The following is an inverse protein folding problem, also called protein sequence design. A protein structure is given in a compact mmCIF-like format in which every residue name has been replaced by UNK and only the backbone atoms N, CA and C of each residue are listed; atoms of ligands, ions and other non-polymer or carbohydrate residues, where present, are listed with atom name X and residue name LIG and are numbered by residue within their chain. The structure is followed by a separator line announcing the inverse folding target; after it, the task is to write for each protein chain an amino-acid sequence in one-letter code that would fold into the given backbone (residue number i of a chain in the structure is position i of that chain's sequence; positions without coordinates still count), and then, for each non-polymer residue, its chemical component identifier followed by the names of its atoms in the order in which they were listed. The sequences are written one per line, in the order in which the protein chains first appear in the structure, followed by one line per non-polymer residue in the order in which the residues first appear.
data_IF_288692633833
#
_entry.id   IF_288692633833
#
_cell.length_a   1.000
_cell.length_b   1.000
_cell.length_c   1.000
_cell.angle_alpha   90.00
_cell.angle_beta   90.00
_cell.angle_gamma   90.00
#
_symmetry.space_group_name_H-M   'P 1'
#
loop_
_entity.id
_entity.type
_entity.pdbx_description
1 polymer ?
#
# COMPACT_ATOMS: atom_id res chain seq x y z
N UNK A 1 37.13 9.75 -9.25
CA UNK A 1 35.90 10.24 -8.19
C UNK A 1 35.33 8.98 -7.40
N UNK A 2 35.65 9.08 -6.22
CA UNK A 2 35.43 8.21 -5.10
C UNK A 2 33.52 8.48 -5.01
N UNK A 3 33.19 6.88 -5.35
CA UNK A 3 31.77 6.61 -4.75
C UNK A 3 31.65 6.88 -2.83
N UNK A 4 31.43 7.58 -2.47
CA UNK A 4 30.91 7.48 -0.93
C UNK A 4 29.78 6.84 -0.88
N UNK A 5 29.89 5.87 -0.48
CA UNK A 5 28.62 5.36 -0.24
C UNK A 5 27.98 5.96 1.05
N UNK A 6 26.53 6.25 1.06
CA UNK A 6 25.60 7.07 1.50
C UNK A 6 25.96 6.66 3.31
N UNK A 7 26.42 7.63 4.07
CA UNK A 7 26.41 7.49 5.56
C UNK A 7 24.99 7.20 6.11
N UNK A 8 25.31 5.51 6.47
CA UNK A 8 23.87 4.75 7.46
C UNK A 8 24.49 4.10 8.58
N UNK A 9 25.49 5.38 9.44
CA UNK A 9 25.65 5.08 10.48
C UNK A 9 25.18 5.65 11.51
N UNK A 10 25.16 4.80 12.84
CA UNK A 10 24.38 5.89 14.09
C UNK A 10 24.64 7.70 14.07
N UNK A 11 25.89 8.19 13.82
CA UNK A 11 26.05 9.72 13.49
C UNK A 11 25.56 10.60 12.80
N UNK A 12 25.24 9.54 11.42
CA UNK A 12 24.06 10.10 10.84
C UNK A 12 23.02 9.88 11.49
N UNK A 13 22.02 9.30 11.71
CA UNK A 13 20.85 9.14 12.19
C UNK A 13 20.81 10.50 13.43
N UNK A 14 21.93 10.29 14.38
CA UNK A 14 21.78 11.61 15.40
C UNK A 14 21.81 12.70 14.61
N UNK A 15 22.72 13.18 13.37
CA UNK A 15 22.44 14.81 13.04
C UNK A 15 21.27 14.68 12.49
N UNK A 16 21.28 13.91 11.54
CA UNK A 16 20.04 14.07 10.62
C UNK A 16 18.46 13.84 11.11
N UNK A 17 18.42 12.91 11.64
CA UNK A 17 17.03 12.37 11.95
C UNK A 17 16.76 12.23 13.29
N UNK A 18 17.63 12.58 14.41
CA UNK A 18 17.09 13.26 16.05
C UNK A 18 16.88 14.82 15.87
N UNK A 19 16.78 15.78 15.75
CA UNK A 19 16.44 16.82 15.07
C UNK A 19 14.99 16.77 14.39
N UNK A 20 14.45 16.00 13.64
CA UNK A 20 12.91 15.44 13.70
C UNK A 20 12.05 14.91 14.30
N UNK A 21 13.18 14.54 15.65
CA UNK A 21 12.19 14.34 16.73
C UNK A 21 11.25 14.97 17.45
N UNK A 22 12.65 15.85 17.60
CA UNK A 22 12.13 17.58 18.35
C UNK A 22 11.22 18.07 17.96
N UNK A 23 10.69 19.12 19.20
CA UNK A 23 9.89 20.33 19.00
C UNK A 23 10.43 21.31 17.91
N UNK A 24 9.31 22.06 17.42
CA UNK A 24 7.97 22.05 17.51
C UNK A 24 6.89 20.95 16.79
N UNK A 25 6.06 20.70 18.06
CA UNK A 25 4.77 20.38 17.44
C UNK A 25 3.45 20.65 16.34
N UNK A 26 2.96 19.64 15.67
CA UNK A 26 1.45 19.80 15.20
C UNK A 26 0.36 19.84 16.06
N UNK A 27 -0.88 20.20 15.88
CA UNK A 27 -1.96 19.16 16.02
C UNK A 27 -2.98 18.65 15.03
N UNK A 28 -3.31 17.41 14.61
CA UNK A 28 -3.64 16.95 13.96
C UNK A 28 -5.36 16.73 14.31
N UNK A 29 -6.32 17.19 14.46
CA UNK A 29 -7.80 16.72 14.70
C UNK A 29 -8.40 16.29 13.59
N UNK A 30 -9.39 14.99 13.76
CA UNK A 30 -9.95 14.43 12.98
C UNK A 30 -11.46 14.99 13.49
N UNK A 31 -12.28 15.01 12.49
CA UNK A 31 -13.90 15.43 12.74
C UNK A 31 -14.55 14.46 11.57
N UNK A 32 -15.97 14.19 11.73
CA UNK A 32 -16.39 14.23 13.20
C UNK A 32 -16.20 13.49 14.58
N UNK A 33 -14.85 12.39 14.84
CA UNK A 33 -14.31 12.19 15.93
C UNK A 33 -13.93 12.69 17.08
N UNK A 34 -13.54 14.15 16.80
CA UNK A 34 -12.55 14.55 17.19
C UNK A 34 -11.61 14.27 17.95
N UNK A 35 -11.15 13.17 17.33
CA UNK A 35 -9.58 12.63 18.17
C UNK A 35 -8.11 13.89 17.44
N UNK A 36 -8.05 14.14 18.70
CA UNK A 36 -6.46 15.00 18.11
C UNK A 36 -5.46 14.05 18.68
N UNK A 37 -4.28 14.24 17.62
CA UNK A 37 -2.71 13.89 18.01
C UNK A 37 -1.74 15.19 17.57
N UNK A 38 -1.01 15.08 18.44
CA UNK A 38 0.06 15.79 18.61
C UNK A 38 1.43 15.05 17.85
N UNK A 39 1.81 15.82 16.93
CA UNK A 39 2.84 15.37 15.87
C UNK A 39 4.30 16.13 15.40
N UNK A 40 5.35 15.57 15.34
CA UNK A 40 6.64 16.77 15.03
C UNK A 40 6.30 17.26 13.96
N UNK A 41 6.20 19.04 13.92
CA UNK A 41 6.03 19.32 12.71
C UNK A 41 7.67 18.99 11.69
N UNK A 42 8.65 18.88 12.54
CA UNK A 42 9.45 18.68 11.16
C UNK A 42 9.57 17.05 10.69
N UNK A 43 9.03 16.11 11.61
CA UNK A 43 8.98 15.01 11.01
C UNK A 43 7.91 14.85 9.74
N UNK A 44 6.67 15.45 10.21
CA UNK A 44 5.67 15.07 9.01
C UNK A 44 5.66 16.18 7.92
N UNK A 45 6.12 17.63 8.14
CA UNK A 45 6.94 17.97 6.67
C UNK A 45 8.22 17.40 6.24
N UNK A 46 8.90 16.80 6.60
CA UNK A 46 10.14 16.06 5.92
C UNK A 46 9.42 15.53 4.53
N UNK A 47 8.27 14.23 5.85
CA UNK A 47 7.85 12.90 4.92
C UNK A 47 6.69 14.15 3.76
N UNK A 48 5.71 14.93 3.75
CA UNK A 48 4.36 15.34 2.97
C UNK A 48 5.29 16.74 2.56
N UNK A 49 5.51 16.61 1.20
CA UNK A 49 5.21 18.32 0.69
C UNK A 49 3.83 18.87 0.96
N UNK A 50 2.43 18.07 1.01
CA UNK A 50 1.17 18.83 1.44
C UNK A 50 0.83 19.49 2.95
N UNK A 51 1.85 18.50 4.06
CA UNK A 51 1.70 19.02 5.39
C UNK A 51 2.88 20.27 5.32
N UNK A 52 3.87 20.44 4.62
CA UNK A 52 4.65 21.40 4.36
C UNK A 52 4.33 21.75 4.18
N UNK A 53 3.65 22.24 2.81
CA UNK A 53 2.63 23.61 2.11
C UNK A 53 1.86 24.24 3.66
N UNK A 54 1.34 23.04 4.07
CA UNK A 54 0.37 23.74 5.05
C UNK A 54 0.52 24.49 6.20
N UNK A 55 1.97 23.50 7.11
CA UNK A 55 2.10 24.00 8.51
C UNK A 55 3.51 25.58 7.95
N UNK A 56 4.24 25.45 6.94
CA UNK A 56 5.12 26.63 6.64
C UNK A 56 4.93 27.25 5.23
N UNK A 57 3.45 27.30 4.72
CA UNK A 57 3.38 28.22 4.06
C UNK A 57 2.50 29.72 4.59
N UNK A 58 1.27 30.43 4.15
CA UNK A 58 0.54 31.01 4.23
C UNK A 58 -0.83 30.72 4.43
N UNK A 59 -1.05 29.53 4.73
CA UNK A 59 -2.63 29.17 5.20
C UNK A 59 -2.93 29.23 6.84
N UNK A 60 -3.82 28.97 6.83
CA UNK A 60 -4.50 29.41 8.76
C UNK A 60 -3.48 28.85 9.44
N UNK A 61 -3.35 27.35 9.31
CA UNK A 61 -2.27 26.27 9.55
C UNK A 61 -1.20 26.90 10.15
N UNK A 62 -0.10 27.73 8.83
CA UNK A 62 0.58 28.05 9.28
C UNK A 62 0.84 29.02 10.88
N UNK A 63 -0.51 29.64 11.15
CA UNK A 63 -0.14 30.48 12.18
C UNK A 63 -0.52 29.59 13.22
N UNK A 64 -1.90 28.69 13.12
CA UNK A 64 -2.63 27.70 14.70
C UNK A 64 -1.44 26.68 14.63
N UNK A 65 -0.64 26.30 13.79
CA UNK A 65 0.15 24.64 13.68
C UNK A 65 -0.90 23.58 14.39
N UNK A 66 -1.99 23.51 13.69
CA UNK A 66 -2.90 23.07 13.71
C UNK A 66 -4.26 22.84 12.20
N UNK A 67 -4.21 21.40 12.20
CA UNK A 67 -5.06 21.29 10.76
C UNK A 67 -6.40 20.40 11.21
N UNK A 68 -7.48 20.22 10.75
CA UNK A 68 -8.82 19.69 10.55
C UNK A 68 -8.56 18.96 9.72
N UNK A 69 -8.53 17.60 9.87
CA UNK A 69 -8.81 16.23 8.33
C UNK A 69 -10.27 15.90 8.91
N UNK A 70 -10.86 15.66 7.78
CA UNK A 70 -12.01 15.63 7.08
C UNK A 70 -12.32 13.89 7.15
N UNK A 71 -13.20 13.22 7.95
CA UNK A 71 -13.10 11.67 7.98
C UNK A 71 -13.74 11.88 6.86
N UNK A 72 -13.29 10.75 5.77
CA UNK A 72 -13.71 10.15 4.20
C UNK A 72 -13.46 8.74 4.70
N UNK A 73 -14.93 8.07 4.15
CA UNK A 73 -14.51 6.93 4.34
C UNK A 73 -13.76 5.89 3.31
N UNK A 74 -12.56 5.05 4.06
CA UNK A 74 -12.10 4.41 3.21
C UNK A 74 -10.71 5.34 3.08
N UNK A 75 -10.54 6.51 3.38
CA UNK A 75 -9.05 7.52 2.89
C UNK A 75 -8.75 8.40 4.33
N UNK A 76 -9.64 8.72 4.96
CA UNK A 76 -9.17 9.38 6.56
C UNK A 76 -9.97 8.53 7.43
N UNK A 77 -9.20 8.28 8.09
CA UNK A 77 -9.68 7.54 9.69
C UNK A 77 -8.83 7.55 10.78
N UNK A 78 -9.54 7.79 12.06
CA UNK A 78 -8.50 7.04 13.02
C UNK A 78 -7.70 6.23 12.94
N UNK A 79 -8.01 5.38 12.60
CA UNK A 79 -6.96 4.18 12.22
C UNK A 79 -5.86 4.40 11.37
N UNK A 80 -5.96 4.88 10.58
CA UNK A 80 -4.93 5.33 9.29
C UNK A 80 -4.37 6.86 9.68
N UNK A 81 -4.70 7.46 10.27
CA UNK A 81 -3.94 8.53 11.00
C UNK A 81 -3.06 8.16 12.04
N UNK A 82 -3.25 7.16 13.36
CA UNK A 82 -2.89 6.54 13.85
C UNK A 82 -1.75 5.85 13.34
N UNK A 83 -1.57 4.94 12.16
CA UNK A 83 -0.95 4.11 11.62
C UNK A 83 0.46 5.19 10.86
N UNK A 84 -0.38 6.19 10.27
CA UNK A 84 0.65 7.27 9.72
C UNK A 84 1.60 7.67 11.04
N UNK A 85 1.02 8.09 11.90
CA UNK A 85 2.10 8.21 13.00
C UNK A 85 2.72 7.03 13.56
N UNK A 86 2.32 5.94 13.49
CA UNK A 86 3.24 5.44 14.07
C UNK A 86 4.74 4.88 12.68
N UNK A 87 3.90 5.33 11.53
CA UNK A 87 4.83 4.90 10.83
C UNK A 87 5.62 6.16 10.51
N UNK A 88 5.67 7.12 10.36
CA UNK A 88 6.17 8.37 10.69
C UNK A 88 7.54 8.36 11.92
N UNK A 89 7.01 7.84 13.20
CA UNK A 89 7.71 7.38 14.34
C UNK A 89 8.31 6.29 14.16
N UNK A 90 8.42 5.00 13.71
CA UNK A 90 8.67 3.76 13.86
C UNK A 90 9.25 2.96 12.06
N UNK A 91 9.11 3.85 10.83
CA UNK A 91 9.70 3.43 9.55
C UNK A 91 8.60 2.08 9.40
N UNK A 92 7.60 1.92 10.21
CA UNK A 92 7.00 0.57 10.13
C UNK A 92 5.82 0.66 10.92
N UNK A 93 4.65 -0.05 10.47
CA UNK A 93 2.90 -0.29 11.20
C UNK A 93 2.68 -1.52 11.56
N UNK A 94 2.48 -1.44 12.64
CA UNK A 94 1.91 -2.50 13.11
C UNK A 94 0.18 -2.94 13.47
N UNK A 95 -0.71 -3.08 12.82
CA UNK A 95 -2.06 -3.32 12.76
C UNK A 95 -2.53 -4.13 13.48
N UNK A 96 -2.12 -5.25 13.93
CA UNK A 96 -2.25 -6.19 14.97
C UNK A 96 -3.79 -6.83 14.49
N UNK A 97 -4.29 -6.34 13.58
CA UNK A 97 -5.82 -7.30 13.60
C UNK A 97 -5.84 -8.47 13.83
N UNK A 98 -6.95 -9.08 13.66
CA UNK A 98 -7.59 -10.42 14.10
C UNK A 98 -7.27 -11.31 12.54
N UNK A 99 -7.16 -11.12 11.37
CA UNK A 99 -7.17 -11.38 10.30
C UNK A 99 -5.82 -10.48 9.24
N UNK A 100 -5.76 -11.46 8.08
CA UNK A 100 -4.92 -11.03 6.94
C UNK A 100 -5.38 -10.04 6.35
N UNK A 101 -6.94 -9.93 6.27
CA UNK A 101 -8.14 -9.53 5.52
C UNK A 101 -8.09 -8.43 5.97
N UNK A 102 -8.42 -7.92 7.52
CA UNK A 102 -8.31 -6.97 8.37
C UNK A 102 -7.20 -5.79 7.89
N UNK A 103 -5.75 -6.43 7.91
CA UNK A 103 -4.59 -6.13 7.81
C UNK A 103 -4.61 -5.26 6.56
N UNK A 104 -5.01 -6.35 5.25
CA UNK A 104 -4.52 -5.84 3.87
C UNK A 104 -5.84 -4.25 3.77
N UNK A 105 -7.08 -4.57 4.55
CA UNK A 105 -7.97 -3.52 4.56
C UNK A 105 -7.43 -1.73 5.21
N UNK A 106 -6.93 -1.83 6.18
CA UNK A 106 -6.03 -1.08 7.21
C UNK A 106 -4.92 -0.73 6.22
N UNK A 107 -4.12 -1.79 5.75
CA UNK A 107 -2.89 -0.89 4.66
C UNK A 107 -3.38 -0.38 3.57
N UNK A 108 -4.39 -0.63 3.24
CA UNK A 108 -4.68 -0.06 1.60
C UNK A 108 -5.65 1.65 2.11
N UNK A 109 -6.07 1.39 3.33
CA UNK A 109 -7.03 2.69 4.03
C UNK A 109 -5.37 3.71 4.64
N UNK A 110 -4.63 3.19 4.73
CA UNK A 110 -3.15 3.86 4.82
C UNK A 110 -2.65 4.24 3.12
N UNK A 111 -2.30 3.62 2.47
CA UNK A 111 -2.01 3.97 1.34
C UNK A 111 -2.71 5.10 0.92
N UNK A 112 -4.42 4.81 0.90
CA UNK A 112 -5.14 5.48 0.46
C UNK A 112 -5.25 7.23 1.21
N UNK A 113 -4.24 7.22 2.52
CA UNK A 113 -3.93 8.79 3.44
C UNK A 113 -2.40 9.33 2.30
N UNK A 114 -1.76 8.20 2.34
CA UNK A 114 -0.42 8.21 1.94
C UNK A 114 -0.96 8.95 0.52
N UNK A 115 -1.42 8.51 -0.27
CA UNK A 115 -1.56 9.37 -1.70
C UNK A 115 -2.21 10.79 -1.49
N UNK A 116 -3.46 10.90 -0.78
CA UNK A 116 -3.66 12.23 -0.22
C UNK A 116 -2.83 13.28 0.18
N UNK A 117 -2.12 13.20 0.98
CA UNK A 117 -0.97 13.71 1.65
C UNK A 117 0.30 13.60 0.68
N UNK A 118 0.45 13.07 -0.42
CA UNK A 118 1.61 12.66 -0.89
C UNK A 118 2.96 12.44 0.26
N UNK A 119 2.67 11.58 0.92
CA UNK A 119 3.19 11.04 1.75
C UNK A 119 4.89 10.08 0.62
N UNK A 120 5.77 10.53 0.77
CA UNK A 120 7.12 9.46 0.86
C UNK A 120 7.26 8.09 1.13
N UNK A 121 7.42 7.53 0.19
CA UNK A 121 7.89 6.11 0.85
C UNK A 121 6.50 4.99 1.16
N UNK A 122 5.76 5.38 1.14
CA UNK A 122 4.37 4.78 2.16
C UNK A 122 4.19 3.80 0.70
N UNK A 123 3.82 4.14 -0.22
CA UNK A 123 3.40 3.05 -1.25
C UNK A 123 4.41 1.75 -1.69
N UNK A 124 5.96 2.17 -1.34
CA UNK A 124 6.63 0.59 -1.16
C UNK A 124 6.09 -0.08 0.05
N UNK A 125 6.03 0.57 1.00
CA UNK A 125 6.02 0.20 2.36
C UNK A 125 4.38 -0.82 2.13
N UNK A 126 3.43 0.09 2.19
CA UNK A 126 2.46 -0.22 1.79
C UNK A 126 1.68 -1.81 0.97
N UNK A 127 2.61 -1.69 -0.27
CA UNK A 127 2.54 -2.75 -0.98
C UNK A 127 3.51 -4.01 -1.09
N UNK A 128 4.14 -3.66 -0.11
CA UNK A 128 5.33 -4.80 1.17
C UNK A 128 4.46 -5.40 1.91
N UNK A 129 4.22 -4.64 2.66
CA UNK A 129 3.32 -5.23 3.43
C UNK A 129 1.96 -5.96 3.26
N UNK A 130 0.98 -5.43 2.08
CA UNK A 130 0.18 -6.52 1.28
C UNK A 130 0.84 -7.89 0.73
N UNK A 131 2.19 -7.89 0.30
CA UNK A 131 2.56 -8.97 -0.76
C UNK A 131 2.90 -9.96 0.33
N UNK A 132 3.47 -9.50 1.81
CA UNK A 132 3.86 -10.17 3.07
C UNK A 132 2.66 -10.96 3.52
N UNK A 133 1.50 -10.38 3.79
CA UNK A 133 0.34 -11.06 4.40
C UNK A 133 -0.20 -12.03 3.30
N UNK A 134 -0.51 -11.77 1.58
CA UNK A 134 -0.71 -12.71 1.35
C UNK A 134 0.32 -14.00 0.61
N UNK A 135 1.37 -13.60 1.27
CA UNK A 135 2.70 -14.78 1.21
C UNK A 135 2.86 -15.48 2.22
N UNK A 136 1.95 -15.27 2.95
CA UNK A 136 1.80 -15.70 4.37
C UNK A 136 0.61 -16.88 4.50
N UNK A 137 0.22 -17.53 3.56
CA UNK A 137 -0.46 -18.20 3.19
C UNK A 137 -0.54 -19.54 3.53
N UNK A 138 -0.46 -19.97 4.39
CA UNK A 138 -0.40 -21.26 5.53
C UNK A 138 -1.37 -22.91 5.09
N UNK A 139 -1.73 -22.69 4.08
CA UNK A 139 -3.22 -23.87 3.57
C UNK A 139 -2.37 -24.58 2.64
N UNK A 140 -3.46 -25.57 2.19
CA UNK A 140 -2.59 -26.11 0.89
C UNK A 140 -2.63 -25.60 -0.35
N UNK A 141 -1.63 -25.57 -0.93
CA UNK A 141 -1.57 -24.81 -2.12
C UNK A 141 -2.50 -25.46 -3.38
N UNK A 142 -3.18 -23.40 -3.26
CA UNK A 142 -3.74 -24.18 -4.82
C UNK A 142 -3.94 -22.33 -5.72
N UNK A 143 -4.90 -22.97 -6.60
CA UNK A 143 -4.68 -21.44 -7.48
C UNK A 143 -4.95 -20.02 -6.71
N UNK A 144 -5.78 -19.85 -5.99
CA UNK A 144 -6.02 -18.89 -5.22
C UNK A 144 -5.29 -18.43 -3.87
N UNK A 145 -4.64 -19.32 -3.59
CA UNK A 145 -3.33 -19.37 -2.49
C UNK A 145 -3.14 -18.04 -2.06
N UNK A 146 -2.92 -17.02 -3.29
CA UNK A 146 -2.62 -15.50 -3.16
C UNK A 146 -3.61 -14.66 -3.01
N UNK A 147 -4.92 -15.35 -3.22
CA UNK A 147 -5.96 -14.44 -2.82
C UNK A 147 -7.09 -15.01 -2.30
N UNK A 148 -6.17 -16.19 -1.16
CA UNK A 148 -6.90 -16.68 -0.23
C UNK A 148 -7.86 -15.32 0.80
N UNK A 149 -6.64 -14.55 1.20
CA UNK A 149 -7.09 -13.08 2.19
C UNK A 149 -7.56 -12.26 1.74
N UNK A 150 -7.83 -11.77 0.65
CA UNK A 150 -8.60 -10.99 -0.26
C UNK A 150 -10.19 -11.02 -0.38
N UNK A 151 -10.61 -10.17 -0.42
CA UNK A 151 -12.07 -10.05 -0.72
C UNK A 151 -12.35 -8.86 -1.90
N UNK A 152 -13.50 -9.31 -1.86
CA UNK A 152 -14.52 -8.27 -3.22
C UNK A 152 -13.69 -6.60 -2.72
N UNK A 153 -14.06 -6.35 -1.50
CA UNK A 153 -13.85 -4.67 -0.68
C UNK A 153 -12.54 -4.51 -1.23
N UNK A 154 -11.34 -5.47 -1.41
CA UNK A 154 -9.98 -5.23 -1.39
C UNK A 154 -9.76 -4.22 -3.02
N UNK A 155 -10.50 -5.30 -3.68
CA UNK A 155 -10.64 -5.28 -5.10
C UNK A 155 -11.28 -3.87 -5.38
N UNK A 156 -12.38 -3.51 -4.96
CA UNK A 156 -12.64 -2.20 -4.75
C UNK A 156 -12.15 -1.05 -3.96
N UNK A 157 -11.37 -1.47 -3.05
CA UNK A 157 -11.09 0.01 -2.58
C UNK A 157 -9.68 0.87 -3.04
N UNK A 158 -9.26 -0.60 -3.83
CA UNK A 158 -7.42 0.18 -4.38
C UNK A 158 -8.16 0.93 -5.58
N UNK A 159 -8.88 1.05 -6.14
CA UNK A 159 -9.47 1.53 -7.29
C UNK A 159 -9.71 3.06 -7.10
N UNK A 160 -9.62 3.42 -5.64
CA UNK A 160 -9.29 4.91 -5.60
C UNK A 160 -7.94 5.22 -5.55
N UNK A 161 -6.64 4.45 -5.70
CA UNK A 161 -5.37 4.96 -5.62
C UNK A 161 -5.37 5.09 -7.08
N UNK A 162 -3.93 6.10 -7.31
CA UNK A 162 -3.42 6.14 -8.51
C UNK A 162 -3.34 5.20 -9.58
N UNK A 163 -3.38 5.11 -10.90
CA UNK A 163 -2.98 4.51 -11.64
C UNK A 163 -1.56 4.33 -12.07
N UNK A 164 -0.98 2.96 -11.62
CA UNK A 164 0.44 2.67 -11.41
C UNK A 164 0.85 2.44 -10.22
N UNK A 165 -0.38 2.80 -8.83
CA UNK A 165 0.25 2.88 -7.80
C UNK A 165 0.28 1.09 -7.36
N UNK A 166 1.73 0.95 -6.57
CA UNK A 166 2.36 -0.54 -6.47
C UNK A 166 1.47 -1.56 -5.83
N UNK A 167 0.32 -0.58 -4.45
CA UNK A 167 -0.64 -1.36 -4.44
C UNK A 167 -1.37 -2.08 -5.14
N UNK A 168 -2.08 -1.31 -5.84
CA UNK A 168 -2.93 -1.92 -7.40
C UNK A 168 -2.18 -2.68 -7.93
N UNK A 169 -0.86 -2.75 -8.20
CA UNK A 169 0.25 -4.19 -8.85
C UNK A 169 -0.13 -5.20 -7.93
N UNK A 170 0.09 -5.11 -6.57
CA UNK A 170 0.24 -6.54 -6.13
C UNK A 170 -0.75 -6.79 -5.91
N UNK A 171 -2.25 -6.37 -5.88
CA UNK A 171 -3.60 -6.85 -5.72
C UNK A 171 -3.59 -7.86 -7.11
N UNK A 172 -3.11 -6.94 -8.47
CA UNK A 172 -3.60 -7.73 -9.57
C UNK A 172 -2.45 -9.13 -9.73
N UNK A 173 -1.10 -8.90 -9.24
CA UNK A 173 -0.39 -9.97 -9.46
C UNK A 173 -0.71 -11.34 -8.44
N UNK A 174 -1.34 -11.07 -7.37
CA UNK A 174 -1.86 -11.88 -6.57
C UNK A 174 -3.51 -12.57 -7.44
N UNK A 175 -3.55 -12.20 -8.54
CA UNK A 175 -4.90 -12.50 -9.47
C UNK A 175 -4.77 -13.35 -10.36
N UNK A 176 -3.33 -13.13 -11.03
CA UNK A 176 -2.58 -14.01 -12.31
C UNK A 176 -3.36 -15.30 -12.13
N UNK A 177 -2.32 -16.20 -11.19
CA UNK A 177 -2.57 -17.59 -10.78
C UNK A 177 -3.93 -18.24 -10.99
N UNK A 178 -5.03 -17.49 -10.29
CA UNK A 178 -6.40 -17.94 -10.23
C UNK A 178 -6.77 -17.21 -11.39
N UNK A 179 -6.53 -16.18 -12.02
CA UNK A 179 -7.69 -16.12 -13.56
C UNK A 179 -6.99 -16.76 -14.78
N UNK A 180 -5.76 -16.92 -14.62
CA UNK A 180 -5.23 -18.13 -15.47
C UNK A 180 -5.58 -19.16 -15.43
N UNK A 181 -5.80 -19.93 -13.80
CA UNK A 181 -5.99 -21.44 -13.67
C UNK A 181 -7.05 -21.54 -13.68
N UNK A 182 -8.11 -20.66 -13.96
CA UNK A 182 -9.51 -21.09 -12.87
C UNK A 182 -10.85 -20.70 -14.47
N UNK A 183 -11.82 -21.42 -14.92
CA UNK A 183 -12.52 -20.75 -15.92
C UNK A 183 -13.23 -20.06 -15.04
N UNK A 184 -14.31 -19.96 -13.80
CA UNK A 184 -14.34 -19.11 -12.72
C UNK A 184 -13.39 -19.05 -11.61
N UNK A 185 -12.71 -17.81 -11.92
CA UNK A 185 -12.30 -16.77 -11.06
C UNK A 185 -12.76 -16.19 -9.98
N UNK A 186 -12.91 -16.13 -8.73
CA UNK A 186 -13.82 -15.22 -7.99
C UNK A 186 -13.52 -13.68 -8.03
N UNK A 187 -12.60 -12.99 -8.90
CA UNK A 187 -12.89 -11.59 -8.70
C UNK A 187 -12.65 -11.55 -10.51
N UNK A 188 -13.54 -12.46 -11.16
CA UNK A 188 -13.96 -11.92 -12.67
C UNK A 188 -14.78 -11.08 -12.59
N UNK A 189 -16.23 -10.67 -11.52
CA UNK A 189 -17.04 -9.73 -11.79
C UNK A 189 -16.21 -8.56 -11.44
N UNK A 190 -15.87 -8.44 -10.40
CA UNK A 190 -14.77 -7.23 -9.83
C UNK A 190 -13.61 -6.67 -10.74
N UNK A 191 -13.04 -7.20 -11.85
CA UNK A 191 -12.45 -7.08 -13.10
C UNK A 191 -13.61 -6.61 -14.02
N UNK A 192 -14.36 -6.64 -14.04
CA UNK A 192 -15.76 -6.15 -14.90
C UNK A 192 -16.51 -4.76 -14.42
N UNK A 193 -16.74 -4.72 -13.22
CA UNK A 193 -17.35 -3.75 -12.63
C UNK A 193 -16.35 -2.53 -11.87
N UNK A 194 -15.00 -3.38 -11.66
CA UNK A 194 -13.84 -2.17 -11.83
C UNK A 194 -12.58 -2.31 -12.85
N UNK A 195 -13.33 -1.67 -13.90
CA UNK A 195 -12.06 -1.19 -15.53
C UNK A 195 -10.39 -1.30 -15.09
N UNK A 196 -10.82 0.02 -13.79
CA UNK A 196 -9.28 0.16 -13.95
C UNK A 196 -8.69 -1.09 -13.03
N UNK A 197 -9.39 -1.86 -12.46
CA UNK A 197 -8.59 -3.15 -11.39
C UNK A 197 -8.36 -4.13 -12.56
N UNK A 198 -9.29 -4.24 -13.42
CA UNK A 198 -9.67 -4.94 -14.56
C UNK A 198 -8.39 -4.76 -15.69
N UNK A 199 -8.39 -3.69 -15.91
CA UNK A 199 -6.84 -2.87 -16.81
C UNK A 199 -5.37 -4.04 -16.17
N UNK A 200 -5.20 -3.32 -14.47
CA UNK A 200 -4.18 -3.47 -14.19
C UNK A 200 -4.23 -4.57 -14.05
N UNK A 201 -5.31 -5.87 -13.65
CA UNK A 201 -5.08 -7.60 -13.93
C UNK A 201 -4.63 -7.94 -15.87
N UNK A 202 -5.06 -7.27 -16.93
CA UNK A 202 -4.46 -7.51 -17.72
C UNK A 202 -3.07 -7.32 -18.06
N UNK A 203 -2.88 -6.50 -17.56
CA UNK A 203 -1.57 -5.98 -17.63
C UNK A 203 -0.73 -6.49 -17.18
N UNK A 204 -0.66 -6.90 -15.61
CA UNK A 204 -0.21 -8.18 -15.43
C UNK A 204 0.19 -9.41 -15.56
N UNK A 205 -1.23 -9.81 -16.39
CA UNK A 205 -1.26 -11.39 -17.24
C UNK A 205 -0.53 -10.71 -18.25
N UNK A 206 -0.21 -9.71 -19.06
CA UNK A 206 0.45 -9.90 -20.14
C UNK A 206 2.01 -10.09 -19.54
N UNK A 207 2.19 -9.27 -19.13
CA UNK A 207 3.95 -9.41 -18.39
C UNK A 207 4.19 -11.02 -18.11
N UNK A 208 3.42 -11.20 -17.42
CA UNK A 208 3.25 -12.39 -17.02
C UNK A 208 3.55 -14.03 -18.25
N UNK A 209 2.71 -13.22 -19.63
CA UNK A 209 2.51 -13.89 -20.79
C UNK A 209 4.16 -14.06 -21.35
N UNK A 210 4.73 -12.75 -21.22
CA UNK A 210 6.21 -12.53 -22.00
C UNK A 210 6.81 -13.55 -21.75
N UNK A 211 6.89 -13.65 -20.62
CA UNK A 211 7.54 -14.69 -19.72
C UNK A 211 7.80 -16.22 -20.36
N UNK A 212 6.73 -16.69 -20.59
CA UNK A 212 6.28 -18.10 -21.31
C UNK A 212 7.18 -18.26 -22.82
N UNK A 213 7.67 -17.30 -23.28
CA UNK A 213 8.71 -17.28 -24.57
C UNK A 213 9.67 -17.96 -24.14
N UNK A 214 10.60 -18.20 -23.00
CA UNK A 214 11.61 -18.58 -22.15
C UNK A 214 10.76 -19.95 -21.64
N UNK A 215 10.10 -19.85 -21.48
CA UNK A 215 9.96 -21.66 -20.99
C UNK A 215 8.21 -22.27 -21.27
N UNK A 216 8.34 -23.25 -22.21
CA UNK A 216 7.36 -24.07 -22.86
C UNK A 216 6.19 -24.63 -22.16
N UNK A 217 4.78 -23.90 -21.93
CA UNK A 217 4.00 -24.39 -20.87
C UNK A 217 3.92 -24.58 -19.19
N UNK A 218 5.00 -22.98 -18.54
CA UNK A 218 5.18 -22.71 -17.92
C UNK A 218 5.34 -21.05 -17.81
N UNK A 219 4.88 -20.70 -16.68
CA UNK A 219 5.43 -18.83 -16.20
C UNK A 219 6.07 -19.05 -15.22
N UNK A 220 6.45 -18.03 -14.33
CA UNK A 220 6.76 -17.37 -13.37
C UNK A 220 5.50 -16.61 -12.22
N UNK A 221 5.44 -17.00 -11.37
CA UNK A 221 4.02 -16.14 -10.47
C UNK A 221 4.72 -14.74 -10.21
N UNK A 222 3.74 -14.09 -10.77
CA UNK A 222 4.13 -12.59 -10.21
C UNK A 222 4.22 -11.91 -8.76
N UNK A 223 4.14 -13.08 -7.49
CA UNK A 223 4.33 -12.60 -6.38
C UNK A 223 5.26 -13.11 -5.79
N UNK A 224 5.51 -14.60 -5.89
CA UNK A 224 6.51 -14.93 -4.82
C UNK A 224 8.01 -15.98 -6.41
N UNK A 225 7.84 -15.87 -7.22
CA UNK A 225 8.76 -16.21 -8.21
C UNK A 225 8.65 -17.75 -8.88
N UNK A 226 7.48 -17.96 -8.22
CA UNK A 226 6.88 -19.87 -8.67
C UNK A 226 6.62 -20.04 -9.78
N UNK A 227 7.82 -21.66 -10.15
CA UNK A 227 7.64 -21.89 -11.33
C UNK A 227 6.03 -22.73 -11.33
N UNK A 228 5.00 -22.12 -12.19
CA UNK A 228 3.98 -22.51 -12.49
C UNK A 228 3.43 -23.44 -13.87
N UNK A 229 3.51 -24.58 -14.37
CA UNK A 229 2.73 -24.92 -15.50
C UNK A 229 1.34 -24.09 -15.64
N UNK A 230 1.19 -24.06 -16.99
CA UNK A 230 -0.02 -23.62 -17.77
C UNK A 230 -1.27 -25.24 -17.88
N UNK A 231 -2.45 -24.93 -17.41
CA UNK A 231 -3.01 -25.61 -17.64
C UNK A 231 -4.15 -25.20 -18.93
N UNK A 232 -3.76 -25.78 -20.34
CA UNK A 232 -5.00 -25.84 -21.29
C UNK A 232 -6.12 -26.46 -20.86
N UNK A 233 -7.07 -25.64 -20.67
CA UNK A 233 -8.34 -26.33 -20.46
C UNK A 233 -8.85 -26.84 -22.05
N UNK A 234 -9.17 -28.33 -22.21
CA UNK A 234 -9.87 -28.61 -23.31
C UNK A 234 -11.56 -28.06 -23.19
N UNK A 235 -11.43 -27.23 -24.41
CA UNK A 235 -13.29 -26.83 -24.47
C UNK A 235 -13.94 -27.89 -24.91
N UNK A 236 -14.45 -28.92 -24.20
CA UNK A 236 -15.63 -29.53 -24.69
C UNK A 236 -16.82 -28.95 -25.15
#
# INVERSE_FOLDING_TARGET
MSDEAPETGPRHFVKEFLPLFEGPYVKIRLVPSEEEYKVSKALICARSPVFSAMFNGRFRESGEQEVELEEMEQVVSVRSVEALIQWLYQGTVCFNMKSNSENISAVIELARLGDRYNIFDLENKTADYIRTKITDYRGSPSDNSHTWCLERDHIASATALPRGHLVREVLAQASVKGYLRRPTYKFAEEAQIYPTSGADLLHEVSVTLENIACMPGQYLDPIDGGVIHMRFQHSR
#
